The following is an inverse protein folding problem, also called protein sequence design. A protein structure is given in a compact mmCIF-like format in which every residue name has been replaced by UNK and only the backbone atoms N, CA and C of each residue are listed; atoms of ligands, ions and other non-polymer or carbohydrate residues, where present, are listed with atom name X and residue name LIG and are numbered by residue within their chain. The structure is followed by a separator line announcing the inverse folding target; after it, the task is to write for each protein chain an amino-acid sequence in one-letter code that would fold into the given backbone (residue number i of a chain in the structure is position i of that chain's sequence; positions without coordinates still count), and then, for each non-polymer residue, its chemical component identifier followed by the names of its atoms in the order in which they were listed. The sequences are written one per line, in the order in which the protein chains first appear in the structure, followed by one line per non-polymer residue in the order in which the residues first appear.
data_IF_563609313816
#
_entry.id   IF_563609313816
#
_cell.length_a   1.000
_cell.length_b   1.000
_cell.length_c   1.000
_cell.angle_alpha   90.00
_cell.angle_beta   90.00
_cell.angle_gamma   90.00
#
_symmetry.space_group_name_H-M   'P 1'
#
loop_
_entity.id
_entity.type
_entity.pdbx_description
1 polymer ?
#
# COMPACT_ATOMS: atom_id res chain seq x y z
N UNK A 1 -2.15 -3.43 12.46
CA UNK A 1 -2.49 -3.56 10.92
C UNK A 1 -1.04 -4.36 10.83
N UNK A 2 -0.78 -5.44 9.91
CA UNK A 2 0.03 -6.47 9.26
C UNK A 2 0.20 -5.89 8.08
N UNK A 3 0.56 -5.21 7.25
CA UNK A 3 0.96 -4.90 5.90
C UNK A 3 1.69 -5.16 5.90
N UNK A 4 1.96 -5.72 4.19
CA UNK A 4 3.38 -6.25 3.54
C UNK A 4 3.04 -5.67 2.33
N UNK A 5 4.34 -5.31 1.72
CA UNK A 5 4.90 -4.21 0.56
C UNK A 5 4.83 -4.92 -0.36
N UNK A 6 4.70 -4.94 -1.74
CA UNK A 6 4.55 -6.14 -3.14
C UNK A 6 5.82 -5.59 -3.25
N UNK A 7 6.32 -7.22 -3.04
CA UNK A 7 7.49 -7.94 -3.36
C UNK A 7 8.23 -7.19 -5.05
N UNK A 8 9.46 -7.28 -4.98
CA UNK A 8 9.74 -6.58 -6.34
C UNK A 8 10.52 -7.65 -6.90
N UNK A 9 10.39 -8.83 -6.31
CA UNK A 9 10.98 -10.40 -7.13
C UNK A 9 10.11 -11.59 -6.08
N UNK A 10 10.10 -12.85 -6.82
CA UNK A 10 9.35 -13.55 -6.48
C UNK A 10 9.60 -14.73 -5.04
N UNK A 11 11.01 -14.40 -5.21
CA UNK A 11 12.12 -14.76 -3.78
C UNK A 11 12.15 -13.63 -2.85
N UNK A 12 11.72 -13.02 -3.23
CA UNK A 12 11.87 -11.34 -1.86
C UNK A 12 11.09 -11.89 -1.13
N UNK A 13 11.41 -11.81 0.16
CA UNK A 13 10.37 -11.75 1.38
C UNK A 13 9.24 -10.78 1.35
N UNK A 14 8.30 -10.66 1.37
CA UNK A 14 7.81 -9.03 1.56
C UNK A 14 7.69 -8.43 3.04
N UNK A 15 8.09 -7.14 2.85
CA UNK A 15 8.80 -6.39 4.00
C UNK A 15 7.27 -5.82 4.10
N UNK A 16 6.88 -5.70 6.06
CA UNK A 16 6.70 -5.37 6.67
C UNK A 16 6.38 -3.35 6.30
N UNK A 17 5.21 -3.07 6.48
CA UNK A 17 4.84 -1.85 6.18
C UNK A 17 5.16 -1.31 7.55
N UNK A 18 5.65 -0.60 7.57
CA UNK A 18 6.19 0.86 8.61
C UNK A 18 5.52 2.05 8.23
N UNK A 19 4.42 2.50 8.84
CA UNK A 19 3.36 3.29 8.87
C UNK A 19 4.26 4.70 9.20
N UNK A 20 4.87 4.70 10.47
CA UNK A 20 5.64 5.79 10.73
C UNK A 20 6.82 6.17 9.52
N UNK A 21 6.96 5.54 8.76
CA UNK A 21 7.97 5.49 7.12
C UNK A 21 7.01 6.49 5.93
N UNK A 22 5.77 5.52 5.79
CA UNK A 22 4.82 5.87 4.82
C UNK A 22 4.38 7.09 5.59
N UNK A 23 3.83 7.90 6.30
CA UNK A 23 3.72 9.04 6.63
C UNK A 23 4.90 10.15 6.72
N UNK A 24 5.91 9.79 7.14
CA UNK A 24 7.31 10.44 6.86
C UNK A 24 7.53 10.78 5.71
N UNK A 25 7.71 9.87 4.24
CA UNK A 25 7.60 10.12 3.33
C UNK A 25 6.45 11.05 2.71
N UNK A 26 4.96 10.62 3.06
CA UNK A 26 3.86 11.13 2.32
C UNK A 26 4.11 13.07 2.57
N UNK A 27 4.81 13.00 3.69
CA UNK A 27 4.27 14.31 4.32
C UNK A 27 5.55 15.10 3.77
N UNK A 28 6.70 14.02 3.23
CA UNK A 28 7.50 15.20 3.08
C UNK A 28 7.81 15.13 1.22
N UNK A 29 6.96 14.25 0.46
CA UNK A 29 6.62 14.74 -0.62
C UNK A 29 5.46 14.86 -1.35
N UNK A 30 4.63 15.07 -0.46
CA UNK A 30 2.99 15.45 -0.64
C UNK A 30 2.21 14.64 -1.18
N UNK A 31 2.61 13.76 -2.37
CA UNK A 31 2.03 12.27 -3.00
C UNK A 31 3.37 11.39 -3.34
N UNK A 32 2.80 10.02 -2.35
CA UNK A 32 3.61 9.20 -2.85
C UNK A 32 2.55 7.65 -3.04
N UNK A 33 2.83 6.85 -4.07
CA UNK A 33 2.45 5.62 -4.53
C UNK A 33 3.66 4.41 -3.67
N UNK A 34 2.21 3.45 -2.87
CA UNK A 34 2.67 2.60 -2.77
C UNK A 34 2.04 1.12 -3.09
N UNK A 35 2.98 0.05 -3.27
CA UNK A 35 2.22 -1.13 -3.56
C UNK A 35 2.33 -2.16 -2.73
N UNK A 36 0.94 -2.73 -2.54
CA UNK A 36 1.07 -4.08 -1.44
C UNK A 36 0.66 -5.27 -2.10
N UNK A 37 1.34 -6.53 -1.37
CA UNK A 37 1.11 -7.44 -1.86
C UNK A 37 -0.56 -8.01 -1.78
N UNK A 38 -1.06 -9.09 -3.03
CA UNK A 38 -2.55 -9.59 -2.58
C UNK A 38 -2.71 -9.87 -1.37
N UNK A 39 -1.63 -10.16 -0.45
CA UNK A 39 -2.04 -11.18 0.41
C UNK A 39 -2.22 -10.52 1.62
N UNK A 40 -2.09 -9.19 1.81
CA UNK A 40 -2.96 -7.86 2.65
C UNK A 40 -4.51 -8.42 2.51
N UNK A 41 -4.61 -8.58 4.00
CA UNK A 41 -6.20 -8.54 3.81
C UNK A 41 -6.71 -7.26 3.67
N UNK A 42 -7.99 -7.02 3.21
CA UNK A 42 -8.51 -5.95 3.11
C UNK A 42 -9.29 -5.07 4.28
N UNK A 43 -9.39 -5.67 5.33
CA UNK A 43 -9.35 -5.20 6.55
C UNK A 43 -8.23 -4.19 6.74
N UNK A 44 -6.75 -4.31 7.00
CA UNK A 44 -5.82 -3.65 7.36
C UNK A 44 -5.37 -2.70 5.83
N UNK A 45 -6.08 -2.73 4.65
CA UNK A 45 -5.58 -1.68 3.45
C UNK A 45 -6.65 -0.40 4.39
N UNK A 46 -8.65 -1.09 4.68
CA UNK A 46 -9.13 0.22 5.01
C UNK A 46 -8.57 0.70 6.48
N UNK A 47 -8.27 -0.02 7.34
CA UNK A 47 -7.55 0.91 8.43
C UNK A 47 -6.35 1.69 7.84
N UNK A 48 -5.27 1.49 7.28
CA UNK A 48 -4.58 2.21 6.76
C UNK A 48 -5.64 3.46 5.98
N UNK A 49 -6.08 3.11 4.79
CA UNK A 49 -7.12 4.69 4.41
C UNK A 49 -7.53 5.36 5.80
N UNK A 50 -8.12 4.71 6.76
CA UNK A 50 -8.97 5.71 7.89
C UNK A 50 -7.74 6.41 8.78
N UNK A 51 -6.60 6.18 8.86
CA UNK A 51 -5.09 6.52 9.42
C UNK A 51 -5.15 7.68 8.35
N UNK A 52 -5.22 7.48 7.16
CA UNK A 52 -4.91 9.07 6.63
C UNK A 52 -6.08 9.63 6.35
N UNK A 53 -7.06 9.41 6.13
CA UNK A 53 -7.91 10.30 5.94
C UNK A 53 -8.47 10.92 6.98
N UNK A 54 -8.52 10.36 8.37
CA UNK A 54 -8.31 11.31 9.24
C UNK A 54 -7.34 12.12 9.35
N UNK A 55 -6.16 12.38 8.95
CA UNK A 55 -4.79 12.90 8.63
C UNK A 55 -5.08 14.74 7.52
N UNK A 56 -6.20 13.78 7.27
CA UNK A 56 -6.99 14.82 5.74
C UNK A 56 -5.98 14.58 4.54
N UNK A 57 -5.50 13.42 4.29
CA UNK A 57 -4.78 12.80 3.31
C UNK A 57 -5.64 12.12 2.45
N UNK A 58 -5.30 12.66 1.15
CA UNK A 58 -6.56 11.84 0.14
C UNK A 58 -5.85 10.56 -0.02
N UNK A 59 -6.45 9.30 -0.48
CA UNK A 59 -6.30 8.15 -0.22
C UNK A 59 -6.78 7.33 -1.69
N UNK A 60 -6.35 6.77 -2.31
CA UNK A 60 -6.36 5.92 -3.88
C UNK A 60 -5.84 4.80 -3.82
N UNK A 61 -7.05 3.89 -3.48
CA UNK A 61 -6.70 2.20 -3.77
C UNK A 61 -7.08 1.98 -5.39
N UNK A 62 -6.21 1.31 -5.99
CA UNK A 62 -6.27 0.42 -7.25
C UNK A 62 -5.84 -0.95 -7.16
N UNK A 63 -6.77 -2.12 -7.82
CA UNK A 63 -5.69 -3.27 -7.93
C UNK A 63 -5.13 -3.54 -9.10
N UNK A 64 -3.42 -3.70 -9.44
CA UNK A 64 -2.74 -3.75 -10.55
C UNK A 64 -2.66 -4.77 -10.75
N UNK A 65 -2.94 -5.43 -11.87
CA UNK A 65 -2.55 -6.67 -12.64
C UNK A 65 -1.19 -6.56 -13.22
N UNK A 66 -0.54 -7.45 -12.97
CA UNK A 66 1.10 -7.89 -13.22
C UNK A 66 1.35 -8.66 -14.04
N UNK A 67 0.22 -9.26 -14.33
CA UNK A 67 0.44 -10.82 -15.36
C UNK A 67 -1.18 -11.22 -15.27
N UNK A 68 -1.06 -12.46 -16.42
CA UNK A 68 -2.31 -12.74 -17.07
C UNK A 68 -3.75 -13.78 -16.25
N UNK A 69 -2.70 -13.80 -14.91
CA UNK A 69 -3.14 -14.88 -14.16
C UNK A 69 -4.59 -14.44 -13.21
N UNK A 70 -4.92 -14.53 -12.99
CA UNK A 70 -6.17 -14.00 -11.75
C UNK A 70 -5.98 -13.69 -10.90
N UNK A 71 -4.39 -14.88 -9.79
CA UNK A 71 -3.63 -14.55 -9.05
C UNK A 71 -2.59 -13.17 -8.87
N UNK A 72 -2.24 -13.07 -10.23
CA UNK A 72 -1.06 -11.80 -10.19
C UNK A 72 -1.49 -10.47 -10.36
N UNK A 73 -2.02 -9.90 -9.63
CA UNK A 73 -2.06 -8.89 -9.19
C UNK A 73 -1.73 -8.32 -7.59
N UNK A 74 -1.56 -7.11 -7.45
CA UNK A 74 -0.84 -6.21 -6.38
C UNK A 74 -1.70 -5.08 -6.18
N UNK A 75 -1.94 -4.03 -4.92
CA UNK A 75 -2.85 -3.12 -4.85
C UNK A 75 -1.99 -2.34 -4.74
N UNK A 76 -2.37 -1.18 -5.62
CA UNK A 76 -1.42 0.10 -5.49
C UNK A 76 -2.26 1.19 -4.46
N UNK A 77 -1.89 1.99 -3.69
CA UNK A 77 -2.52 2.81 -2.82
C UNK A 77 -1.65 4.31 -3.33
N UNK A 78 -2.07 5.09 -3.85
CA UNK A 78 -1.83 6.47 -4.15
C UNK A 78 -2.12 6.96 -2.79
N UNK A 79 -1.38 7.96 -2.29
CA UNK A 79 -2.01 8.93 -0.78
C UNK A 79 -1.23 10.04 -1.43
N UNK A 80 -1.80 11.19 -1.25
CA UNK A 80 -2.04 12.60 -1.80
C UNK A 80 -2.02 13.05 -0.33
N UNK A 81 -1.24 14.15 -0.25
CA UNK A 81 -1.39 15.16 1.16
C UNK A 81 -1.97 16.63 0.82
#
# INVERSE_FOLDING_TARGET
MDLKFARTDIETKPKKVDLDKLEASVEKEGSMIFYFDKENSHKDLLELQDHFEQKGKSFYMSEVKYGLSDGEYMYQVHIIS
#
